data_IF_839426759918
#
_entry.id   IF_839426759918
#
_cell.length_a   1.000
_cell.length_b   1.000
_cell.length_c   1.000
_cell.angle_alpha   90.00
_cell.angle_beta   90.00
_cell.angle_gamma   90.00
#
_symmetry.space_group_name_H-M   'P 1'
#
loop_
_entity.id
_entity.type
_entity.pdbx_description
1 polymer ?
#
# COMPACT_ATOMS: atom_id res chain seq x y z
N UNK A 1 -6.19 34.62 9.96
CA UNK A 1 -5.43 34.43 10.94
C UNK A 1 -5.07 32.83 10.49
N UNK A 2 -4.13 32.72 9.54
CA UNK A 2 -4.15 30.94 8.67
C UNK A 2 -3.81 30.26 9.55
N UNK A 3 -4.14 29.30 10.09
CA UNK A 3 -3.57 27.96 10.80
C UNK A 3 -2.81 27.17 9.74
N UNK A 4 -1.71 27.58 9.17
CA UNK A 4 -0.50 26.70 8.37
C UNK A 4 -0.72 25.17 8.97
N UNK A 5 -1.51 24.23 9.38
CA UNK A 5 -1.68 22.89 9.27
C UNK A 5 -0.04 22.95 8.28
N UNK A 6 0.98 22.45 8.94
CA UNK A 6 2.19 21.78 8.71
C UNK A 6 1.36 20.44 8.09
N UNK A 7 1.73 20.62 7.03
CA UNK A 7 1.49 18.21 6.59
C UNK A 7 3.09 17.98 7.01
N UNK A 8 2.44 17.08 8.21
CA UNK A 8 3.89 16.26 8.49
C UNK A 8 4.28 15.42 7.66
N UNK A 9 5.52 15.16 7.45
CA UNK A 9 6.30 14.18 6.38
C UNK A 9 6.09 12.62 6.85
N UNK A 10 5.62 12.22 5.52
CA UNK A 10 5.44 10.87 5.95
C UNK A 10 5.99 9.93 6.48
N UNK A 11 7.41 10.10 6.92
CA UNK A 11 7.77 9.29 7.84
C UNK A 11 7.44 9.35 9.59
N UNK A 12 7.37 10.95 9.65
CA UNK A 12 6.67 11.13 10.62
C UNK A 12 5.35 10.74 10.87
N UNK A 13 4.51 10.61 10.18
CA UNK A 13 3.08 9.64 10.17
C UNK A 13 3.57 8.37 9.90
N UNK A 14 4.39 7.80 10.05
CA UNK A 14 4.76 6.59 9.75
C UNK A 14 4.61 5.68 8.21
N UNK A 15 4.71 6.48 7.48
CA UNK A 15 4.39 6.56 6.27
C UNK A 15 5.16 5.93 5.23
N UNK A 16 5.18 4.40 4.19
CA UNK A 16 6.29 4.35 3.11
C UNK A 16 6.33 4.68 1.88
N UNK A 17 6.86 5.41 1.17
CA UNK A 17 6.73 5.48 0.02
C UNK A 17 7.23 4.11 -0.77
N UNK A 18 6.31 3.18 -1.23
CA UNK A 18 6.95 2.15 -2.29
C UNK A 18 7.03 3.10 -3.84
N UNK A 19 7.87 2.23 -4.67
CA UNK A 19 8.29 3.24 -5.51
C UNK A 19 8.57 1.75 -6.46
N UNK A 20 7.53 1.54 -7.49
CA UNK A 20 7.58 0.75 -8.59
C UNK A 20 7.45 0.95 -10.21
N UNK A 21 9.00 0.67 -10.89
CA UNK A 21 9.25 1.12 -11.69
C UNK A 21 9.37 0.30 -12.83
N UNK A 22 8.65 1.02 -14.02
CA UNK A 22 9.03 -0.12 -15.43
C UNK A 22 10.32 0.08 -16.10
N UNK A 23 11.25 0.93 -16.06
CA UNK A 23 12.56 1.28 -16.36
C UNK A 23 13.92 1.34 -15.17
N UNK A 24 13.15 2.09 -14.00
CA UNK A 24 14.16 2.32 -13.21
C UNK A 24 15.15 1.38 -12.36
N UNK A 25 16.18 1.64 -11.68
CA UNK A 25 17.10 0.13 -11.18
C UNK A 25 16.71 0.14 -10.03
N UNK A 26 16.55 -1.07 -9.35
CA UNK A 26 16.19 -1.11 -7.76
C UNK A 26 17.20 -0.78 -6.98
N UNK A 27 18.07 -0.24 -7.74
CA UNK A 27 19.29 0.31 -6.96
C UNK A 27 18.90 2.24 -6.43
N UNK A 28 18.44 2.76 -7.61
CA UNK A 28 17.46 4.23 -8.09
C UNK A 28 17.04 4.01 -7.46
N UNK A 29 15.70 3.31 -6.98
CA UNK A 29 14.45 3.43 -6.12
C UNK A 29 14.80 3.45 -5.10
N UNK A 30 16.17 2.38 -4.36
CA UNK A 30 16.05 2.29 -2.74
C UNK A 30 17.01 3.87 -2.53
N UNK A 31 17.64 4.40 -3.46
CA UNK A 31 18.43 5.57 -2.83
C UNK A 31 17.56 7.00 -2.86
N UNK A 32 16.55 6.68 -3.84
CA UNK A 32 15.44 8.07 -3.49
C UNK A 32 14.16 7.81 -2.62
N UNK A 33 14.10 6.09 -1.50
CA UNK A 33 13.48 6.31 -0.81
C UNK A 33 13.49 7.08 0.34
N UNK A 34 14.22 8.16 0.53
CA UNK A 34 14.76 8.57 1.92
C UNK A 34 13.96 9.99 1.55
N UNK A 35 14.24 10.29 0.21
CA UNK A 35 13.87 11.49 -0.05
C UNK A 35 12.16 11.60 0.17
N UNK A 36 11.46 10.54 -0.02
CA UNK A 36 10.03 10.31 -0.23
C UNK A 36 9.42 9.62 0.96
N UNK A 37 10.15 9.86 1.72
CA UNK A 37 10.22 9.66 3.20
C UNK A 37 9.19 11.35 4.26
N UNK A 38 10.43 11.72 3.29
CA UNK A 38 10.00 13.96 3.46
C UNK A 38 8.96 14.17 2.97
N UNK A 39 7.87 13.60 2.10
CA UNK A 39 6.91 14.17 1.37
C UNK A 39 5.67 14.50 2.34
N UNK A 40 4.91 15.06 2.12
CA UNK A 40 3.64 15.02 2.62
C UNK A 40 3.13 13.31 2.32
N UNK A 41 2.37 12.68 3.13
CA UNK A 41 1.59 11.41 2.97
C UNK A 41 0.30 11.68 2.18
N UNK A 42 0.26 10.30 1.41
CA UNK A 42 -1.40 10.52 0.53
C UNK A 42 -2.28 9.28 0.73
N UNK A 43 -3.39 8.82 0.48
CA UNK A 43 -3.70 7.56 1.20
C UNK A 43 -4.15 6.87 -0.34
N UNK A 44 -3.86 7.83 -1.19
CA UNK A 44 -4.02 7.31 -2.64
C UNK A 44 -2.64 7.03 -3.30
N UNK A 45 -2.15 5.96 -4.42
CA UNK A 45 -1.54 5.45 -5.32
C UNK A 45 -1.75 7.31 -6.27
N UNK A 46 -0.25 7.22 -6.16
CA UNK A 46 -0.10 8.36 -7.44
C UNK A 46 0.96 7.47 -8.20
N UNK A 47 1.38 8.10 -9.92
CA UNK A 47 2.17 7.70 -10.80
C UNK A 47 2.70 8.82 -10.44
N UNK A 48 4.33 9.10 -10.97
CA UNK A 48 5.25 10.42 -11.49
C UNK A 48 5.70 9.69 -12.50
N UNK A 49 5.60 10.14 -13.91
CA UNK A 49 6.57 10.27 -15.22
C UNK A 49 7.71 11.19 -15.13
N UNK A 50 8.95 10.66 -15.31
CA UNK A 50 10.32 11.53 -15.21
C UNK A 50 11.08 11.58 -16.12
N UNK A 51 11.81 12.02 -17.05
CA UNK A 51 12.66 11.90 -18.28
C UNK A 51 14.12 12.79 -17.59
N UNK A 52 15.36 12.59 -17.40
CA UNK A 52 16.58 13.16 -17.79
C UNK A 52 16.70 13.86 -16.71
N UNK A 53 16.11 13.62 -15.13
CA UNK A 53 15.87 14.46 -14.11
C UNK A 53 14.88 15.18 -13.89
N UNK A 54 14.34 15.45 -14.75
CA UNK A 54 12.61 16.30 -14.79
C UNK A 54 12.18 15.36 -14.15
N UNK A 55 10.73 15.84 -13.56
CA UNK A 55 9.23 15.39 -13.66
C UNK A 55 8.68 15.62 -14.22
N UNK A 56 7.71 14.99 -15.22
CA UNK A 56 7.11 15.31 -16.71
C UNK A 56 5.47 15.46 -16.30
N UNK A 57 5.42 14.08 -15.72
CA UNK A 57 3.32 14.24 -15.53
C UNK A 57 3.24 13.99 -13.57
N UNK A 58 2.76 14.45 -13.13
CA UNK A 58 2.44 13.93 -11.81
C UNK A 58 0.72 13.86 -11.32
N UNK A 59 0.16 12.55 -10.96
CA UNK A 59 -1.43 12.25 -10.62
C UNK A 59 -1.58 11.29 -9.77
N UNK A 60 -2.93 11.08 -9.26
CA UNK A 60 -3.50 10.01 -8.92
C UNK A 60 -3.68 8.73 -9.96
N UNK A 61 -3.66 7.19 -9.43
CA UNK A 61 -3.82 6.57 -10.44
C UNK A 61 -5.27 6.24 -10.83
N UNK A 62 -6.17 6.56 -9.81
CA UNK A 62 -7.72 6.95 -10.62
C UNK A 62 -8.15 7.40 -9.21
N UNK A 63 -9.18 8.16 -10.05
CA UNK A 63 -10.52 8.67 -9.13
C UNK A 63 -10.86 9.64 -8.49
N UNK A 64 -8.96 10.12 -7.80
CA UNK A 64 -9.04 10.48 -6.43
C UNK A 64 -8.57 12.23 -7.12
N UNK A 65 -9.29 13.29 -5.56
CA UNK A 65 -9.46 14.80 -6.02
C UNK A 65 -7.84 15.19 -6.45
N UNK A 66 -7.40 15.83 -7.64
CA UNK A 66 -6.08 16.42 -7.24
C UNK A 66 -6.14 17.76 -6.30
N UNK A 67 -6.97 18.53 -5.84
CA UNK A 67 -6.95 19.57 -5.32
C UNK A 67 -6.15 20.03 -4.29
N UNK A 68 -4.91 18.49 -3.89
CA UNK A 68 -4.02 18.37 -2.84
C UNK A 68 -2.54 17.92 -3.31
N UNK A 69 -2.46 17.64 -4.90
CA UNK A 69 -1.13 17.13 -4.91
C UNK A 69 0.07 17.68 -5.31
N UNK A 70 0.10 18.90 -5.21
CA UNK A 70 0.97 20.04 -5.35
C UNK A 70 2.15 20.36 -4.31
N UNK A 71 1.16 20.12 -2.97
CA UNK A 71 2.39 19.56 -2.26
C UNK A 71 3.51 18.34 -2.21
N UNK A 72 2.81 17.11 -2.58
CA UNK A 72 3.25 16.09 -3.22
C UNK A 72 4.84 16.04 -4.62
N UNK A 73 3.66 16.90 -5.30
CA UNK A 73 4.40 16.66 -6.92
C UNK A 73 6.00 17.66 -6.37
N UNK A 74 6.06 19.07 -5.47
CA UNK A 74 6.82 19.69 -5.14
C UNK A 74 7.55 19.25 -4.40
N UNK A 75 7.17 18.11 -3.55
CA UNK A 75 8.64 17.44 -2.81
C UNK A 75 9.47 16.39 -3.77
N UNK A 76 8.64 15.65 -4.48
CA UNK A 76 9.00 14.57 -5.53
C UNK A 76 9.95 15.61 -6.18
N UNK A 77 9.37 16.89 -6.56
CA UNK A 77 10.34 17.30 -8.26
C UNK A 77 11.85 17.63 -6.98
N UNK A 78 11.46 18.05 -5.99
CA UNK A 78 13.06 18.61 -4.89
C UNK A 78 13.60 17.02 -4.76
N UNK A 79 12.99 15.56 -4.64
CA UNK A 79 13.49 14.74 -4.13
C UNK A 79 14.95 14.14 -5.88
N UNK A 80 13.75 14.59 -6.75
CA UNK A 80 14.42 14.04 -8.14
C UNK A 80 15.51 15.10 -8.61
N UNK A 81 15.44 16.31 -7.98
CA UNK A 81 16.80 17.59 -8.18
C UNK A 81 17.84 16.53 -7.48
N UNK A 82 17.34 16.69 -5.95
CA UNK A 82 18.46 15.65 -4.91
C UNK A 82 19.03 14.58 -5.74
N UNK A 83 18.35 13.87 -6.19
CA UNK A 83 19.22 12.38 -6.71
C UNK A 83 17.97 11.92 -7.92
N UNK A 84 18.85 12.36 -8.76
CA UNK A 84 18.73 12.23 -10.18
C UNK A 84 18.64 10.95 -10.44
N UNK A 85 17.37 10.27 -10.88
CA UNK A 85 17.73 9.03 -11.69
C UNK A 85 17.69 9.20 -13.59
N UNK A 86 18.57 8.29 -13.97
CA UNK A 86 18.85 8.43 -15.29
C UNK A 86 18.03 8.14 -16.05
N UNK A 87 17.81 8.29 -17.30
CA UNK A 87 16.30 8.33 -18.34
C UNK A 87 15.27 8.75 -17.90
N UNK A 88 14.47 7.80 -18.58
CA UNK A 88 12.92 7.79 -18.66
C UNK A 88 12.44 6.88 -17.39
N UNK A 89 11.61 7.23 -16.80
CA UNK A 89 10.61 6.22 -16.33
C UNK A 89 9.74 6.69 -15.63
N UNK A 90 8.51 5.56 -15.06
CA UNK A 90 7.64 5.89 -14.42
C UNK A 90 7.37 5.40 -13.13
N UNK A 91 7.56 6.34 -11.71
CA UNK A 91 7.23 5.78 -10.46
C UNK A 91 5.93 6.03 -10.15
N UNK A 92 5.24 4.72 -9.54
CA UNK A 92 4.37 4.72 -9.07
C UNK A 92 4.66 4.52 -7.41
N UNK A 93 4.07 5.57 -6.61
CA UNK A 93 4.18 6.19 -5.62
C UNK A 93 3.18 5.33 -4.35
N UNK A 94 2.97 4.51 -3.63
CA UNK A 94 1.85 4.23 -2.70
C UNK A 94 2.47 4.42 -1.42
N UNK A 95 1.71 5.79 -0.73
CA UNK A 95 2.13 5.71 0.59
C UNK A 95 1.07 4.62 1.11
N UNK A 96 1.58 3.86 2.34
CA UNK A 96 0.68 3.26 3.21
C UNK A 96 0.50 3.71 4.56
N UNK A 97 -1.00 3.65 4.77
CA UNK A 97 -1.14 4.37 6.38
C UNK A 97 -0.26 3.10 7.42
N UNK A 98 0.50 3.63 8.23
CA UNK A 98 1.46 2.64 9.42
C UNK A 98 -0.27 2.27 10.09
N UNK A 99 -1.03 2.48 10.56
CA UNK A 99 -2.24 2.00 11.14
C UNK A 99 -2.76 0.98 10.58
N UNK A 100 -3.18 1.32 9.07
CA UNK A 100 -3.45 0.22 8.00
C UNK A 100 -2.46 -0.69 7.50
N UNK A 101 -1.36 -0.63 7.64
CA UNK A 101 -0.25 -1.18 7.39
C UNK A 101 -0.03 -2.48 8.84
N UNK A 102 0.14 -2.49 9.80
CA UNK A 102 -0.36 -3.15 10.94
C UNK A 102 -1.41 -3.72 10.97
N UNK A 103 -2.60 -3.20 11.17
CA UNK A 103 -3.80 -3.68 10.98
C UNK A 103 -3.51 -4.95 9.95
N UNK A 104 -3.04 -5.09 8.76
CA UNK A 104 -2.84 -6.08 7.78
C UNK A 104 -2.22 -7.00 8.16
N UNK A 105 -0.96 -6.73 8.50
CA UNK A 105 -0.16 -7.45 9.12
C UNK A 105 -0.39 -8.44 10.15
N UNK A 106 -1.62 -7.72 11.10
CA UNK A 106 -1.59 -8.59 12.04
C UNK A 106 -2.96 -9.78 11.37
N UNK A 107 -4.07 -8.97 10.45
CA UNK A 107 -4.94 -9.65 9.95
C UNK A 107 -4.22 -11.06 8.66
N UNK A 108 -2.98 -10.70 8.51
CA UNK A 108 -2.78 -11.50 7.61
C UNK A 108 -1.75 -12.78 8.46
N UNK A 109 -1.00 -11.94 9.82
CA UNK A 109 -1.06 -13.43 10.68
C UNK A 109 -1.46 -14.34 11.13
N UNK A 110 -2.80 -13.74 11.27
CA UNK A 110 -3.94 -14.74 11.81
C UNK A 110 -4.04 -16.17 10.54
N UNK A 111 -4.00 -15.20 9.13
CA UNK A 111 -4.69 -15.70 8.23
C UNK A 111 -3.72 -17.20 7.82
N UNK A 112 -2.66 -16.98 7.93
CA UNK A 112 -0.99 -17.37 7.51
C UNK A 112 -0.79 -18.63 8.31
N UNK A 113 -1.30 -18.58 9.81
CA UNK A 113 -1.14 -19.46 10.83
C UNK A 113 -2.27 -20.49 10.09
N UNK A 114 -2.98 -19.90 9.80
CA UNK A 114 -4.57 -20.88 9.36
C UNK A 114 -4.41 -21.81 8.28
N UNK A 115 -3.54 -20.89 7.27
CA UNK A 115 -3.40 -21.63 6.36
C UNK A 115 -1.98 -22.84 6.11
N UNK A 116 -1.67 -22.15 7.05
CA UNK A 116 -0.33 -23.21 7.22
C UNK A 116 0.89 -22.89 5.98
N UNK A 117 1.86 -23.72 6.64
CA UNK A 117 3.14 -23.22 5.65
C UNK A 117 3.15 -23.29 4.02
N UNK A 118 3.77 -22.28 3.65
CA UNK A 118 4.54 -22.66 2.24
C UNK A 118 5.76 -22.19 1.72
N UNK A 119 5.90 -22.53 0.58
CA UNK A 119 7.38 -22.81 0.12
C UNK A 119 7.80 -21.21 -1.12
N UNK A 120 6.75 -21.01 -1.59
CA UNK A 120 6.35 -20.15 -2.76
C UNK A 120 6.25 -18.51 -2.25
N UNK A 121 6.95 -17.26 -2.71
CA UNK A 121 6.66 -15.82 -2.29
C UNK A 121 5.62 -15.50 -2.70
N UNK A 122 5.03 -16.54 -3.82
CA UNK A 122 3.23 -15.56 -4.18
C UNK A 122 2.28 -15.71 -3.05
N UNK A 123 1.13 -14.79 -3.20
CA UNK A 123 0.02 -14.53 -2.06
C UNK A 123 -0.94 -14.88 -3.01
N UNK A 124 -2.32 -15.46 -2.14
CA UNK A 124 -3.59 -14.92 -2.54
C UNK A 124 -4.31 -13.63 -1.70
N UNK A 125 -4.64 -12.58 -2.31
CA UNK A 125 -5.30 -11.67 -1.79
C UNK A 125 -6.99 -12.08 -1.75
N UNK A 126 -7.30 -11.62 -0.25
CA UNK A 126 -8.69 -11.22 0.05
C UNK A 126 -9.11 -10.44 0.17
N UNK A 127 -10.75 -10.20 -0.70
CA UNK A 127 -11.20 -8.76 -0.39
C UNK A 127 -12.37 -9.17 0.88
N UNK A 128 -12.14 -7.91 2.19
CA UNK A 128 -12.96 -8.58 3.33
C UNK A 128 -13.94 -7.03 3.29
N UNK A 129 -15.41 -7.50 2.87
CA UNK A 129 -16.08 -6.49 3.31
C UNK A 129 -16.53 -5.96 5.21
N UNK A 130 -16.19 -4.48 4.96
CA UNK A 130 -16.18 -3.78 6.14
C UNK A 130 -17.60 -3.83 6.07
N UNK A 131 -18.11 -4.31 7.54
CA UNK A 131 -19.42 -3.96 8.09
C UNK A 131 -19.53 -2.67 9.03
N UNK A 132 -20.86 -2.79 9.53
CA UNK A 132 -21.10 -1.65 9.90
C UNK A 132 -20.84 -1.48 11.06
N UNK A 133 -20.27 -2.64 11.93
CA UNK A 133 -19.83 -2.57 13.63
C UNK A 133 -18.38 -2.82 13.12
N UNK A 134 -17.48 -1.87 11.82
CA UNK A 134 -16.13 -2.33 11.77
C UNK A 134 -15.84 -4.06 11.60
N UNK A 135 -16.83 -5.10 11.78
CA UNK A 135 -16.07 -6.37 11.63
C UNK A 135 -15.87 -6.51 10.21
N UNK A 136 -14.69 -7.79 10.05
CA UNK A 136 -14.67 -8.09 8.74
C UNK A 136 -15.39 -9.01 8.11
N UNK A 137 -16.11 -8.92 7.43
CA UNK A 137 -17.12 -10.24 6.22
C UNK A 137 -16.92 -11.04 6.03
N UNK A 138 -17.45 -12.21 5.42
CA UNK A 138 -16.94 -13.25 4.73
C UNK A 138 -15.82 -12.59 3.66
N UNK A 139 -14.58 -13.02 3.71
CA UNK A 139 -13.67 -12.20 2.34
C UNK A 139 -14.41 -13.13 0.70
N UNK A 140 -14.12 -12.59 0.01
CA UNK A 140 -13.80 -12.89 -1.42
C UNK A 140 -12.52 -13.05 -1.76
N UNK A 141 -12.26 -13.76 -2.75
CA UNK A 141 -10.94 -14.06 -3.78
C UNK A 141 -11.13 -13.14 -4.54
N UNK A 142 -9.84 -11.88 -4.11
CA UNK A 142 -9.69 -11.07 -5.41
C UNK A 142 -8.63 -11.23 -6.53
N UNK A 143 -7.77 -11.72 -6.15
CA UNK A 143 -6.33 -12.13 -6.98
C UNK A 143 -6.09 -13.87 -6.17
N UNK A 144 -5.51 -14.12 -7.54
CA UNK A 144 -4.90 -15.67 -6.99
C UNK A 144 -3.21 -15.34 -7.15
N UNK A 145 -3.23 -16.64 -6.22
CA UNK A 145 -1.63 -16.52 -6.16
C UNK A 145 -0.96 -16.80 -7.24
N UNK A 146 -1.68 -17.47 -8.90
CA UNK A 146 -1.10 -18.74 -9.75
C UNK A 146 -1.08 -19.84 -9.13
N UNK A 147 -1.10 -20.26 -7.61
CA UNK A 147 -1.45 -21.52 -7.48
C UNK A 147 -2.63 -22.26 -6.88
N UNK A 148 -3.51 -22.53 -7.62
CA UNK A 148 -4.98 -23.54 -7.26
C UNK A 148 -4.81 -23.71 -6.34
N UNK A 149 -3.55 -24.82 -6.12
CA UNK A 149 -3.89 -25.31 -4.89
C UNK A 149 -3.68 -24.86 -3.27
N UNK A 150 -2.68 -23.71 -3.20
CA UNK A 150 -2.81 -22.93 -2.55
C UNK A 150 -4.36 -21.98 -2.42
N UNK A 151 -4.53 -21.47 -3.14
CA UNK A 151 -5.61 -20.73 -3.47
C UNK A 151 -6.92 -21.72 -2.49
N UNK A 152 -7.24 -22.95 -3.10
CA UNK A 152 -8.19 -23.54 -3.07
C UNK A 152 -7.91 -24.14 -0.91
N UNK A 153 -6.53 -23.87 -0.48
CA UNK A 153 -6.37 -23.87 0.46
C UNK A 153 -6.71 -22.80 1.36
N UNK A 154 -6.35 -21.52 1.17
CA UNK A 154 -6.91 -20.93 1.43
C UNK A 154 -8.48 -20.02 1.76
N UNK A 155 -8.73 -20.43 0.60
CA UNK A 155 -10.65 -20.66 0.62
C UNK A 155 -11.01 -21.38 2.00
N UNK A 156 -10.39 -22.99 1.82
CA UNK A 156 -10.80 -23.89 2.54
C UNK A 156 -10.81 -23.69 4.11
N UNK A 157 -9.96 -22.83 4.44
CA UNK A 157 -8.98 -22.44 5.53
C UNK A 157 -9.99 -21.58 6.39
N UNK A 158 -10.35 -20.64 5.61
CA UNK A 158 -11.41 -19.18 5.53
C UNK A 158 -12.74 -20.25 6.30
N UNK A 159 -13.33 -21.01 6.24
CA UNK A 159 -13.92 -21.95 6.61
C UNK A 159 -13.84 -22.27 7.79
N UNK A 160 -12.37 -22.42 8.60
CA UNK A 160 -11.87 -23.08 9.33
C UNK A 160 -11.64 -22.22 10.60
N UNK A 161 -11.99 -20.80 10.51
CA UNK A 161 -11.52 -19.58 11.27
C UNK A 161 -12.30 -19.57 12.32
N UNK A 162 -11.74 -20.28 13.68
CA UNK A 162 -12.62 -20.46 14.86
C UNK A 162 -12.33 -18.74 15.44
N UNK A 163 -13.62 -17.65 15.20
CA UNK A 163 -13.30 -16.53 16.00
C UNK A 163 -13.19 -15.05 14.87
N UNK A 164 -13.66 -14.17 15.05
CA UNK A 164 -13.68 -12.77 14.69
C UNK A 164 -12.05 -12.33 14.41
N UNK A 165 -11.88 -12.11 12.85
CA UNK A 165 -10.61 -10.97 12.45
C UNK A 165 -10.62 -9.74 13.65
N UNK A 166 -9.38 -9.00 13.88
CA UNK A 166 -9.50 -8.12 14.45
C UNK A 166 -10.41 -7.08 13.88
N UNK A 167 -11.24 -6.02 14.62
CA UNK A 167 -12.00 -5.31 13.95
C UNK A 167 -11.65 -3.92 13.45
N UNK A 168 -11.71 -3.77 12.13
CA UNK A 168 -11.21 -2.25 12.24
C UNK A 168 -10.74 -1.30 13.00
N UNK A 169 -9.82 -0.52 13.25
CA UNK A 169 -9.48 1.11 13.86
C UNK A 169 -10.77 2.09 13.22
N UNK A 170 -11.73 2.15 13.70
CA UNK A 170 -12.26 3.70 13.50
C UNK A 170 -11.56 4.42 12.46
N UNK A 171 -10.62 4.65 12.95
CA UNK A 171 -9.73 5.72 12.46
C UNK A 171 -9.14 5.62 10.81
N UNK A 172 -9.35 4.34 10.37
CA UNK A 172 -9.52 3.53 9.41
C UNK A 172 -10.67 3.57 8.41
N UNK A 173 -11.56 3.61 8.92
CA UNK A 173 -12.81 3.21 8.33
C UNK A 173 -13.40 4.82 7.53
N UNK A 174 -12.49 5.90 7.96
CA UNK A 174 -13.09 6.98 7.16
C UNK A 174 -12.00 7.16 5.66
N UNK A 175 -10.79 6.22 6.13
CA UNK A 175 -10.07 6.57 4.51
C UNK A 175 -10.17 5.07 3.39
N UNK A 176 -10.79 3.62 4.62
CA UNK A 176 -10.97 2.25 3.64
C UNK A 176 -12.30 2.91 3.12
N UNK A 177 -12.65 2.57 1.65
CA UNK A 177 -14.44 2.41 1.27
C UNK A 177 -15.57 1.05 2.08
N UNK A 178 -15.89 0.39 1.62
CA UNK A 178 -16.51 -0.96 1.93
C UNK A 178 -15.54 -1.90 2.30
N UNK A 179 -14.37 -2.15 1.60
CA UNK A 179 -13.86 -3.02 2.06
C UNK A 179 -12.21 -3.08 2.11
N UNK A 180 -11.44 -4.21 2.81
CA UNK A 180 -10.31 -3.87 3.09
C UNK A 180 -9.33 -5.44 1.79
N UNK A 181 -8.60 -5.33 1.61
CA UNK A 181 -7.53 -6.03 0.44
C UNK A 181 -6.23 -6.72 1.48
N UNK A 182 -5.88 -8.08 1.64
CA UNK A 182 -5.22 -8.32 2.84
C UNK A 182 -4.33 -9.77 1.88
N UNK A 183 -3.24 -9.58 1.73
CA UNK A 183 -2.66 -10.84 0.98
C UNK A 183 -1.85 -12.02 1.93
N UNK A 184 -2.53 -13.21 1.84
CA UNK A 184 -2.28 -14.42 2.84
C UNK A 184 -0.85 -14.74 1.95
N UNK A 185 -0.02 -15.36 2.42
CA UNK A 185 1.32 -15.98 1.79
C UNK A 185 1.52 -17.64 2.63
N UNK A 186 0.52 -18.14 3.73
CA UNK A 186 1.16 -19.06 4.68
C UNK A 186 2.42 -18.59 5.08
N UNK A 187 2.22 -19.35 6.25
CA UNK A 187 3.81 -19.71 7.42
C UNK A 187 4.93 -19.74 6.06
N UNK A 188 6.55 -18.80 5.88
CA UNK A 188 7.17 -19.48 5.08
C UNK A 188 7.95 -20.14 5.89
N UNK A 189 8.81 -21.76 5.30
CA UNK A 189 9.56 -22.04 5.89
C UNK A 189 10.86 -22.29 5.84
#
# INVERSE_FOLDING_TARGET
MTLLLAALPAALAGWTATVEAGEASPAELAALAPFLDSCPARPDDWIARYADGALLRFGPVAGHDQRDAEPVEDCLRAALAAKPIAGTAVLRLRWTDPTLDRYRQNVTSVLDQLVGPRSDPGCTTLRFPIQADNTLGAPLLAISSGDPDFDARVTASLALLEGPLPPLPESLRAKLGDTVDVCVQGVRR
#
